data_IF_272209806001
#
_entry.id   IF_272209806001
#
_cell.length_a   1.000
_cell.length_b   1.000
_cell.length_c   1.000
_cell.angle_alpha   90.00
_cell.angle_beta   90.00
_cell.angle_gamma   90.00
#
_symmetry.space_group_name_H-M   'P 1'
#
loop_
_entity.id
_entity.type
_entity.pdbx_description
1 polymer ?
#
# COMPACT_ATOMS: atom_id res chain seq x y z
N UNK A 1 8.23 -38.00 15.64
CA UNK A 1 8.29 -36.64 14.44
C UNK A 1 8.85 -35.81 15.45
N UNK A 2 9.94 -35.23 14.85
CA UNK A 2 10.80 -34.46 15.48
C UNK A 2 10.01 -33.22 15.60
N UNK A 3 9.94 -32.57 16.53
CA UNK A 3 9.39 -30.78 16.62
C UNK A 3 9.97 -29.56 15.99
N UNK A 4 9.55 -28.91 14.66
CA UNK A 4 10.13 -27.55 14.18
C UNK A 4 9.95 -26.46 15.28
N UNK A 5 9.23 -26.52 15.81
CA UNK A 5 8.81 -25.33 17.10
C UNK A 5 9.94 -24.04 17.31
N UNK A 6 9.79 -23.26 16.93
CA UNK A 6 11.02 -21.93 16.78
C UNK A 6 11.69 -22.39 15.45
N UNK A 7 11.68 -22.72 14.40
CA UNK A 7 12.45 -22.79 13.46
C UNK A 7 11.39 -21.95 12.02
N UNK A 8 11.81 -21.07 11.27
CA UNK A 8 11.47 -20.39 10.65
C UNK A 8 12.57 -20.92 9.06
N UNK A 9 11.36 -21.36 8.37
CA UNK A 9 11.72 -21.51 6.57
C UNK A 9 11.74 -20.67 6.00
N UNK A 10 12.55 -20.00 5.54
CA UNK A 10 12.34 -18.97 4.07
C UNK A 10 12.74 -19.62 2.75
N UNK A 11 11.86 -19.59 1.64
CA UNK A 11 11.95 -20.08 0.21
C UNK A 11 11.85 -19.10 -0.52
N UNK A 12 13.06 -18.59 -1.12
CA UNK A 12 13.47 -17.64 -2.09
C UNK A 12 13.79 -18.44 -3.41
N UNK A 13 12.81 -18.28 -4.30
CA UNK A 13 11.23 -18.42 -4.40
C UNK A 13 10.75 -19.65 -4.89
N UNK A 14 9.71 -19.63 -3.94
CA UNK A 14 8.31 -20.64 -4.87
C UNK A 14 8.85 -21.51 -6.14
N UNK A 15 8.90 -20.81 -7.06
CA UNK A 15 9.47 -21.51 -8.39
C UNK A 15 10.98 -22.34 -8.29
N UNK A 16 11.91 -22.02 -7.13
CA UNK A 16 12.98 -22.62 -7.31
C UNK A 16 12.76 -24.01 -6.78
N UNK A 17 11.53 -24.64 -5.71
CA UNK A 17 11.14 -25.56 -5.62
C UNK A 17 10.21 -26.46 -6.11
N UNK A 18 9.33 -25.65 -6.72
CA UNK A 18 8.15 -26.53 -7.92
C UNK A 18 8.12 -25.34 -9.39
N UNK A 19 7.29 -26.09 -9.77
CA UNK A 19 6.98 -25.51 -11.29
C UNK A 19 5.52 -25.03 -10.72
N UNK A 20 5.91 -23.27 -10.62
CA UNK A 20 4.67 -22.97 -10.06
C UNK A 20 2.84 -22.72 -11.20
N UNK A 21 3.26 -23.76 -12.55
CA UNK A 21 2.08 -22.88 -13.37
C UNK A 21 1.55 -24.68 -13.26
N UNK A 22 2.32 -25.56 -12.71
CA UNK A 22 1.55 -26.75 -12.66
C UNK A 22 1.04 -27.04 -11.73
N UNK A 23 -0.22 -27.75 -11.32
CA UNK A 23 -1.17 -27.21 -10.33
C UNK A 23 -0.95 -28.76 -9.30
N UNK A 24 -0.62 -29.96 -10.19
CA UNK A 24 -0.14 -31.34 -9.30
C UNK A 24 1.23 -31.14 -8.23
N UNK A 25 2.15 -30.68 -9.27
CA UNK A 25 3.13 -30.08 -8.26
C UNK A 25 3.38 -29.17 -7.17
N UNK A 26 2.55 -28.05 -7.56
CA UNK A 26 2.10 -27.00 -6.58
C UNK A 26 1.86 -27.75 -5.32
N UNK A 27 0.60 -28.76 -5.58
CA UNK A 27 -0.27 -29.11 -4.37
C UNK A 27 0.66 -29.77 -4.10
N UNK A 28 1.78 -31.22 -4.20
CA UNK A 28 2.34 -31.48 -3.69
C UNK A 28 3.33 -30.90 -2.41
N UNK A 29 3.68 -30.03 -3.31
CA UNK A 29 4.90 -28.85 -2.59
C UNK A 29 4.02 -27.95 -1.22
N UNK A 30 2.61 -27.48 -1.72
CA UNK A 30 2.06 -26.71 -0.41
C UNK A 30 1.68 -27.98 0.18
N UNK A 31 1.63 -29.07 0.15
CA UNK A 31 1.34 -30.13 1.14
C UNK A 31 2.73 -30.51 1.96
N UNK A 32 3.39 -30.81 1.42
CA UNK A 32 4.83 -30.71 2.29
C UNK A 32 4.94 -29.55 3.57
N UNK A 33 4.58 -28.31 2.61
CA UNK A 33 4.78 -27.09 3.73
C UNK A 33 4.17 -26.90 4.52
N UNK A 34 2.81 -27.18 4.39
CA UNK A 34 1.40 -27.22 5.24
C UNK A 34 1.86 -28.79 6.65
N UNK A 35 2.36 -29.78 6.40
CA UNK A 35 2.93 -30.97 7.48
C UNK A 35 3.69 -30.22 7.91
N UNK A 36 4.90 -29.35 7.46
CA UNK A 36 6.41 -29.28 8.41
C UNK A 36 5.70 -27.80 9.25
N UNK A 37 4.78 -26.89 8.67
CA UNK A 37 4.03 -26.08 9.52
C UNK A 37 3.07 -26.87 11.26
N UNK A 38 2.76 -27.60 10.63
CA UNK A 38 2.03 -28.86 11.44
C UNK A 38 2.65 -29.65 12.85
N UNK A 39 4.20 -29.75 12.03
CA UNK A 39 5.32 -30.30 13.12
C UNK A 39 5.95 -28.72 14.04
N UNK A 40 5.13 -27.73 13.67
CA UNK A 40 5.30 -26.71 14.57
C UNK A 40 6.37 -25.49 13.48
N UNK A 41 6.71 -25.35 12.38
CA UNK A 41 7.43 -24.60 11.74
C UNK A 41 6.86 -23.38 11.55
N UNK A 42 7.51 -22.62 11.31
CA UNK A 42 6.68 -20.84 10.32
C UNK A 42 7.73 -21.00 9.28
N UNK A 43 7.05 -21.02 7.96
CA UNK A 43 6.82 -21.06 6.74
C UNK A 43 6.71 -19.41 5.98
N UNK A 44 7.98 -18.69 5.46
CA UNK A 44 7.76 -17.95 4.73
C UNK A 44 8.15 -17.70 3.41
N UNK A 45 7.40 -17.98 2.42
CA UNK A 45 7.54 -18.08 0.97
C UNK A 45 7.53 -16.58 -0.14
N UNK A 46 8.58 -16.60 -0.42
CA UNK A 46 8.97 -15.15 -1.60
C UNK A 46 8.06 -15.97 -2.75
N UNK A 47 7.05 -15.05 -3.43
CA UNK A 47 6.75 -15.28 -5.05
C UNK A 47 6.44 -14.06 -6.04
N UNK A 48 6.84 -14.57 -7.15
CA UNK A 48 6.05 -13.51 -8.04
C UNK A 48 5.10 -13.01 -8.25
N UNK A 49 5.10 -11.82 -8.75
CA UNK A 49 3.27 -11.50 -9.15
C UNK A 49 3.17 -11.47 -11.07
N UNK A 50 2.53 -11.60 -11.23
CA UNK A 50 2.38 -11.02 -12.91
C UNK A 50 2.71 -10.06 -13.28
N UNK A 51 3.29 -9.67 -14.18
CA UNK A 51 3.93 -8.80 -15.13
C UNK A 51 3.31 -7.45 -14.95
N UNK A 52 2.12 -7.09 -14.38
CA UNK A 52 1.04 -5.96 -14.17
C UNK A 52 1.24 -5.90 -13.20
N UNK A 53 1.43 -6.72 -12.24
CA UNK A 53 1.70 -6.11 -10.54
C UNK A 53 0.32 -6.66 -9.96
N UNK A 54 -1.26 -6.96 -10.82
CA UNK A 54 -1.99 -7.15 -10.26
C UNK A 54 -2.83 -8.24 -9.51
N UNK A 55 -2.06 -9.81 -9.81
CA UNK A 55 -2.38 -11.02 -9.34
C UNK A 55 -0.92 -11.37 -8.86
N UNK A 56 -0.72 -12.78 -8.06
CA UNK A 56 0.29 -13.61 -8.24
C UNK A 56 0.07 -14.16 -9.46
N UNK A 57 1.38 -15.13 -9.54
CA UNK A 57 1.72 -15.70 -10.76
C UNK A 57 1.63 -17.72 -10.79
N UNK A 58 0.89 -18.34 -11.28
CA UNK A 58 1.10 -19.65 -11.42
C UNK A 58 -0.37 -19.81 -10.58
N UNK A 59 -0.90 -21.53 -9.81
CA UNK A 59 -1.77 -22.47 -9.34
C UNK A 59 -2.39 -21.94 -7.95
N UNK A 60 -3.52 -21.44 -7.95
CA UNK A 60 -4.25 -21.28 -6.50
C UNK A 60 -4.11 -22.33 -5.25
N UNK A 61 -3.41 -22.87 -5.44
CA UNK A 61 -2.93 -23.75 -4.33
C UNK A 61 -2.03 -23.26 -3.66
N UNK A 62 -1.37 -22.43 -3.76
CA UNK A 62 -0.53 -21.40 -3.36
C UNK A 62 -1.10 -20.01 -2.41
N UNK A 63 -2.21 -19.64 -2.67
CA UNK A 63 -3.14 -19.14 -1.90
C UNK A 63 -4.09 -19.56 -0.98
N UNK A 64 -4.46 -20.93 -1.58
CA UNK A 64 -5.24 -21.70 -0.77
C UNK A 64 -4.49 -21.97 0.64
N UNK A 65 -3.44 -22.73 0.76
CA UNK A 65 -2.99 -23.51 1.73
C UNK A 65 -2.15 -22.53 2.22
N UNK A 66 -2.08 -20.88 2.17
CA UNK A 66 -1.07 -20.03 2.81
C UNK A 66 -2.24 -19.42 4.02
N UNK A 67 -1.54 -19.18 5.23
CA UNK A 67 -2.38 -18.90 5.87
C UNK A 67 -2.60 -16.65 5.96
N UNK A 68 -1.64 -16.07 5.35
CA UNK A 68 -1.52 -15.40 5.31
C UNK A 68 -0.70 -15.07 3.85
N UNK A 69 -1.23 -13.95 3.31
CA UNK A 69 -0.43 -13.37 1.90
C UNK A 69 -0.47 -11.93 1.48
N UNK A 70 0.73 -11.42 1.32
CA UNK A 70 0.85 -10.18 1.04
C UNK A 70 1.53 -10.18 -0.21
N UNK A 71 1.02 -8.68 -0.42
CA UNK A 71 1.82 -7.93 -1.63
C UNK A 71 2.66 -6.59 -1.79
N UNK A 72 3.56 -7.32 -1.84
CA UNK A 72 4.71 -5.90 -1.90
C UNK A 72 4.97 -5.32 -3.10
N UNK A 73 4.49 -3.99 -2.95
CA UNK A 73 4.79 -2.95 -3.75
C UNK A 73 5.55 -1.95 -3.57
N UNK A 74 6.17 -1.59 -4.49
CA UNK A 74 7.42 -0.38 -4.21
C UNK A 74 6.84 0.56 -4.97
N UNK A 75 6.51 1.79 -3.77
CA UNK A 75 5.32 3.19 -4.09
C UNK A 75 6.09 4.27 -4.86
N UNK A 76 6.79 4.83 -4.07
CA UNK A 76 8.16 5.78 -4.05
C UNK A 76 9.14 5.58 -3.88
N UNK A 77 9.96 6.47 -4.77
CA UNK A 77 11.33 6.31 -4.59
C UNK A 77 12.26 7.53 -4.15
N UNK A 78 12.58 7.77 -3.21
CA UNK A 78 13.11 8.79 -2.01
C UNK A 78 14.75 9.23 -2.19
N UNK A 79 15.23 10.19 -2.32
CA UNK A 79 16.70 10.27 -2.09
C UNK A 79 17.38 9.38 -1.52
N UNK A 80 17.02 8.95 -0.19
CA UNK A 80 17.67 7.83 0.67
C UNK A 80 17.23 6.34 1.16
N UNK A 81 15.89 6.17 -0.04
CA UNK A 81 15.46 4.88 0.34
C UNK A 81 14.45 4.63 -0.85
N UNK A 82 13.88 4.35 -0.59
CA UNK A 82 11.96 3.86 -1.20
C UNK A 82 10.60 3.57 0.10
N UNK A 83 9.97 3.90 -0.26
CA UNK A 83 7.91 3.31 0.18
C UNK A 83 8.19 2.35 0.19
N UNK A 84 7.28 1.29 0.49
CA UNK A 84 6.54 0.35 0.22
C UNK A 84 5.58 -0.11 0.95
N UNK A 85 4.59 -0.20 0.36
CA UNK A 85 3.14 -0.81 0.64
C UNK A 85 2.72 -2.27 0.56
N UNK A 86 2.80 -2.61 1.69
CA UNK A 86 2.52 -4.31 2.34
C UNK A 86 0.72 -4.37 2.05
N UNK A 87 0.23 -4.76 1.10
CA UNK A 87 -1.29 -4.92 1.10
C UNK A 87 -1.76 -6.52 1.49
N UNK A 88 -2.56 -6.45 2.28
CA UNK A 88 -3.36 -7.89 2.84
C UNK A 88 -3.89 -8.80 1.39
N UNK A 89 -3.35 -9.61 0.83
CA UNK A 89 -4.09 -10.19 0.03
C UNK A 89 -5.24 -11.27 0.81
N UNK A 90 -4.76 -11.83 1.69
CA UNK A 90 -5.34 -13.12 2.83
C UNK A 90 -4.65 -12.90 3.51
N UNK A 91 -5.64 -12.89 5.11
CA UNK A 91 -5.24 -13.08 6.33
C UNK A 91 -6.08 -14.28 7.12
N UNK A 92 -6.03 -14.40 8.22
CA UNK A 92 -6.64 -15.27 9.27
C UNK A 92 -6.51 -14.24 10.76
N UNK A 93 -5.56 -13.38 10.73
CA UNK A 93 -5.61 -12.71 12.01
C UNK A 93 -5.49 -11.11 12.54
N UNK A 94 -6.49 -10.63 11.66
CA UNK A 94 -6.97 -9.35 11.51
C UNK A 94 -5.83 -8.17 11.25
N UNK A 95 -4.90 -8.52 10.40
CA UNK A 95 -3.74 -7.68 9.79
C UNK A 95 -4.04 -6.76 8.99
N UNK A 96 -3.96 -5.63 9.14
CA UNK A 96 -4.19 -4.51 7.99
C UNK A 96 -2.85 -3.96 7.18
N UNK A 97 -3.09 -3.45 6.11
CA UNK A 97 -2.30 -2.88 5.03
C UNK A 97 -1.29 -1.91 5.64
N UNK A 98 -0.11 -2.52 5.45
CA UNK A 98 1.01 -1.50 6.16
C UNK A 98 2.00 -1.05 5.10
N UNK A 99 2.33 0.64 5.39
CA UNK A 99 3.29 0.84 5.32
C UNK A 99 4.93 0.94 5.71
N UNK A 100 5.96 1.43 4.87
CA UNK A 100 7.06 1.35 5.65
C UNK A 100 8.35 2.18 4.62
N UNK A 101 9.10 3.30 5.12
CA UNK A 101 10.41 3.34 4.21
C UNK A 101 11.22 2.52 4.56
N UNK A 102 12.42 2.26 3.77
CA UNK A 102 13.55 1.63 3.49
C UNK A 102 14.23 2.42 3.26
N UNK A 103 15.35 2.88 4.41
CA UNK A 103 16.55 3.67 4.16
C UNK A 103 17.64 2.65 3.48
N UNK A 104 18.40 2.94 1.96
CA UNK A 104 18.99 1.87 1.14
C UNK A 104 20.53 1.96 2.02
N UNK A 105 20.90 3.03 2.39
CA UNK A 105 22.29 2.74 3.27
C UNK A 105 22.31 2.89 4.09
N UNK A 106 21.39 2.75 5.05
CA UNK A 106 21.47 2.52 7.02
C UNK A 106 20.62 0.94 6.94
N UNK A 107 19.60 0.56 5.88
CA UNK A 107 19.04 -0.75 6.26
C UNK A 107 17.72 -0.50 6.84
N UNK A 108 17.22 0.67 7.64
CA UNK A 108 16.84 0.93 8.49
C UNK A 108 15.32 1.28 8.23
N UNK A 109 14.26 0.43 8.81
CA UNK A 109 12.90 0.38 7.58
C UNK A 109 12.41 1.70 9.64
N UNK A 110 11.22 2.57 8.87
CA UNK A 110 10.32 3.14 9.50
C UNK A 110 8.92 3.05 8.96
N UNK A 111 7.78 3.28 9.95
CA UNK A 111 6.42 2.99 9.62
C UNK A 111 6.23 4.19 8.97
N UNK A 112 5.26 4.05 7.59
CA UNK A 112 5.42 5.59 6.94
C UNK A 112 3.53 5.63 7.04
N UNK A 113 2.89 7.05 6.56
CA UNK A 113 1.47 6.47 6.91
C UNK A 113 1.00 5.98 5.47
N UNK A 114 0.21 5.07 5.67
CA UNK A 114 -0.59 4.32 4.67
C UNK A 114 -1.46 5.25 3.00
N UNK A 115 -1.88 6.29 3.82
CA UNK A 115 -2.50 7.04 2.79
C UNK A 115 -1.61 7.70 2.15
N UNK A 116 -0.73 8.53 2.12
CA UNK A 116 0.69 8.88 1.74
C UNK A 116 1.04 8.16 0.62
N UNK A 117 1.40 6.65 1.47
CA UNK A 117 1.98 4.95 0.68
C UNK A 117 0.86 5.02 -0.62
N UNK A 118 -0.39 5.18 -0.44
CA UNK A 118 -1.33 4.85 -1.67
C UNK A 118 -1.24 5.72 -2.64
N UNK A 119 -0.74 7.31 -2.74
CA UNK A 119 -0.43 7.91 -3.98
C UNK A 119 0.32 7.70 -5.19
N UNK A 120 -0.19 7.52 -6.16
CA UNK A 120 0.68 7.34 -6.94
C UNK A 120 1.09 8.99 -7.65
N UNK A 121 2.56 8.78 -8.65
CA UNK A 121 3.05 10.20 -8.62
C UNK A 121 2.26 11.04 -9.19
N UNK A 122 1.47 10.42 -10.67
CA UNK A 122 0.40 11.60 -11.14
C UNK A 122 -0.51 11.86 -10.19
N UNK A 123 -1.04 10.77 -8.79
CA UNK A 123 -2.07 11.42 -8.49
C UNK A 123 -0.97 12.60 -7.36
N UNK A 124 -0.12 12.80 -6.80
CA UNK A 124 0.75 13.46 -5.79
C UNK A 124 0.65 14.59 -7.12
N UNK A 125 1.17 14.76 -8.15
CA UNK A 125 1.48 15.96 -8.78
C UNK A 125 -0.14 16.50 -9.19
N UNK A 126 -1.12 15.96 -9.26
CA UNK A 126 -2.41 16.32 -9.34
C UNK A 126 -2.89 17.08 -7.98
N UNK A 127 -2.77 16.44 -6.83
CA UNK A 127 -2.73 16.59 -5.46
C UNK A 127 -2.57 18.31 -5.33
N UNK A 128 -0.96 18.60 -6.19
CA UNK A 128 -0.17 19.78 -5.24
C UNK A 128 -0.39 20.72 -6.53
N UNK A 129 -1.05 20.53 -7.53
CA UNK A 129 -1.52 21.34 -8.32
C UNK A 129 -3.01 22.09 -7.99
N UNK A 130 -3.71 20.81 -7.52
CA UNK A 130 -5.47 21.35 -6.80
C UNK A 130 -4.96 22.22 -5.76
N UNK A 131 -4.14 21.53 -4.68
CA UNK A 131 -3.82 22.55 -3.63
C UNK A 131 -3.69 23.71 -3.96
N UNK A 132 -2.59 23.71 -4.77
CA UNK A 132 -1.81 25.46 -4.49
C UNK A 132 -3.83 26.40 -5.37
N UNK A 133 -4.69 25.72 -6.13
CA UNK A 133 -5.65 26.56 -6.88
C UNK A 133 -6.66 26.20 -5.54
N UNK A 134 -7.25 25.87 -4.58
CA UNK A 134 -8.29 25.92 -3.73
C UNK A 134 -7.34 26.37 -2.43
N UNK A 135 -6.01 26.88 -1.83
CA UNK A 135 -5.65 27.58 -1.10
C UNK A 135 -6.19 28.87 -1.63
N UNK A 136 -6.51 29.44 -2.46
CA UNK A 136 -6.63 30.75 -2.95
C UNK A 136 -8.21 30.67 -2.96
N UNK A 137 -8.87 29.53 -3.71
CA UNK A 137 -10.40 30.01 -3.42
C UNK A 137 -10.85 28.89 -3.56
N UNK A 138 -11.75 28.56 -3.12
CA UNK A 138 -13.01 27.41 -3.18
C UNK A 138 -13.32 27.27 -4.80
N UNK A 139 -13.49 26.18 -5.18
CA UNK A 139 -13.80 25.72 -6.91
C UNK A 139 -14.58 24.87 -6.79
N UNK A 140 -15.16 24.89 -8.28
CA UNK A 140 -15.86 23.93 -8.62
C UNK A 140 -15.07 22.95 -9.38
N UNK A 141 -15.79 21.60 -9.27
CA UNK A 141 -15.18 20.58 -10.09
C UNK A 141 -14.84 20.73 -11.79
N UNK A 142 -15.70 22.12 -12.22
CA UNK A 142 -15.45 22.48 -13.71
C UNK A 142 -14.28 23.51 -13.99
N UNK A 143 -14.17 24.24 -12.94
CA UNK A 143 -13.17 24.99 -12.45
C UNK A 143 -11.53 24.75 -12.21
N UNK A 144 -11.94 24.14 -11.62
CA UNK A 144 -10.35 23.06 -10.99
C UNK A 144 -10.04 22.39 -12.85
N UNK A 145 -10.87 21.31 -13.17
CA UNK A 145 -10.67 21.03 -14.64
C UNK A 145 -10.26 21.81 -15.87
N UNK A 146 -10.88 23.30 -15.73
CA UNK A 146 -10.61 23.91 -16.35
C UNK A 146 -8.99 25.04 -16.15
N UNK A 147 -8.80 25.07 -14.88
CA UNK A 147 -7.50 25.96 -14.91
C UNK A 147 -6.66 24.68 -15.00
N UNK A 148 -6.22 23.30 -15.21
CA UNK A 148 -5.57 22.46 -14.92
C UNK A 148 -5.29 22.29 -16.56
N UNK A 149 -6.03 22.99 -17.13
CA UNK A 149 -6.12 22.49 -18.92
C UNK A 149 -6.64 21.07 -19.28
N UNK A 150 -7.67 20.56 -17.84
CA UNK A 150 -7.86 19.13 -18.22
C UNK A 150 -9.53 19.09 -19.02
N UNK A 151 -9.64 18.01 -20.23
CA UNK A 151 -10.84 17.51 -20.19
C UNK A 151 -11.73 17.64 -19.05
N UNK A 152 -13.47 18.05 -19.11
CA UNK A 152 -14.21 18.02 -18.47
C UNK A 152 -14.93 16.49 -18.41
N UNK A 153 -14.46 15.53 -18.92
CA UNK A 153 -14.67 14.15 -19.01
C UNK A 153 -13.35 13.77 -18.34
N UNK A 154 -12.58 14.06 -17.91
CA UNK A 154 -11.29 13.30 -17.67
C UNK A 154 -11.53 12.65 -16.23
N UNK A 155 -11.42 11.30 -16.14
CA UNK A 155 -12.22 10.74 -15.53
C UNK A 155 -10.76 10.20 -14.49
N UNK A 156 -9.71 10.27 -15.02
CA UNK A 156 -8.67 10.17 -13.44
C UNK A 156 -8.68 11.42 -12.58
N UNK A 157 -8.94 12.48 -13.59
CA UNK A 157 -9.09 13.74 -12.12
C UNK A 157 -10.35 13.94 -11.18
N UNK A 158 -11.45 13.59 -11.91
CA UNK A 158 -12.66 13.12 -11.30
C UNK A 158 -12.11 12.08 -10.19
N UNK A 159 -12.21 11.31 -10.50
CA UNK A 159 -11.69 9.85 -9.46
C UNK A 159 -10.69 10.46 -8.73
N UNK A 160 -9.46 11.38 -8.82
CA UNK A 160 -8.97 11.40 -7.57
C UNK A 160 -8.70 13.12 -7.08
N UNK A 161 -10.22 13.54 -6.92
CA UNK A 161 -11.02 14.35 -6.46
C UNK A 161 -11.91 13.79 -5.42
N UNK A 162 -12.32 12.81 -5.73
CA UNK A 162 -13.18 11.93 -4.93
C UNK A 162 -12.39 10.99 -3.92
N UNK A 163 -11.13 10.10 -4.49
CA UNK A 163 -10.67 9.76 -3.42
C UNK A 163 -10.06 10.09 -2.44
N UNK A 164 -9.50 11.44 -2.51
CA UNK A 164 -8.40 12.56 -1.43
C UNK A 164 -9.66 13.37 -0.89
N UNK A 165 -11.15 12.87 -0.40
CA UNK A 165 -11.97 13.81 -0.71
C UNK A 165 -11.73 13.51 1.24
N UNK A 166 -12.07 14.32 2.08
CA UNK A 166 -11.47 14.05 3.53
C UNK A 166 -10.34 14.23 4.08
N UNK A 167 -9.52 13.97 3.24
CA UNK A 167 -7.78 13.81 2.95
C UNK A 167 -7.10 15.12 3.39
N UNK A 168 -7.47 16.34 1.75
CA UNK A 168 -6.79 17.33 1.58
C UNK A 168 -7.76 18.16 1.32
N UNK A 169 -8.95 17.53 1.12
CA UNK A 169 -9.79 18.80 0.36
C UNK A 169 -11.57 18.26 0.62
N UNK A 170 -12.32 19.13 1.23
CA UNK A 170 -13.64 18.41 0.96
C UNK A 170 -14.72 19.41 0.34
N UNK A 171 -16.14 18.60 -0.03
CA UNK A 171 -16.62 19.45 -0.72
C UNK A 171 -17.81 19.78 -0.26
N UNK A 172 -18.62 20.50 -0.52
CA UNK A 172 -20.07 21.23 0.15
C UNK A 172 -20.94 21.40 -1.22
N UNK A 173 -21.96 21.15 -0.99
CA UNK A 173 -23.32 21.73 -2.13
C UNK A 173 -23.25 23.24 -1.82
N UNK A 174 -22.81 23.97 -2.90
CA UNK A 174 -22.87 25.61 -3.34
C UNK A 174 -22.90 26.16 -4.74
N UNK A 175 -22.64 27.29 -4.88
CA UNK A 175 -22.56 27.65 -6.52
C UNK A 175 -23.68 28.61 -6.19
N UNK A 176 -24.32 29.03 -7.13
CA UNK A 176 -25.20 30.40 -7.62
C UNK A 176 -26.33 29.81 -7.45
N UNK A 177 -26.72 28.41 -7.85
CA UNK A 177 -27.68 27.54 -7.77
C UNK A 177 -28.06 26.62 -6.95
N UNK A 178 -26.76 26.35 -5.89
CA UNK A 178 -27.01 25.70 -4.72
C UNK A 178 -27.06 24.47 -5.33
N UNK A 179 -26.50 23.54 -7.02
CA UNK A 179 -26.20 22.41 -7.13
C UNK A 179 -25.05 22.12 -7.59
N UNK A 180 -24.08 22.89 -7.78
CA UNK A 180 -22.75 22.41 -7.71
C UNK A 180 -21.68 21.85 -6.86
N UNK A 181 -20.97 21.04 -6.32
CA UNK A 181 -20.32 20.94 -5.55
C UNK A 181 -18.88 21.84 -5.44
N UNK A 182 -18.62 22.62 -4.86
CA UNK A 182 -17.58 23.06 -4.46
C UNK A 182 -16.20 22.84 -3.32
N UNK A 183 -15.61 22.95 -3.84
CA UNK A 183 -13.87 22.07 -3.53
C UNK A 183 -13.29 22.87 -2.58
N UNK A 184 -12.84 22.95 -1.28
CA UNK A 184 -12.32 23.57 -0.24
C UNK A 184 -10.84 22.74 0.00
N UNK A 185 -9.60 23.14 0.30
CA UNK A 185 -8.63 23.05 1.04
C UNK A 185 -9.17 22.57 2.36
N UNK A 186 -8.56 21.38 2.97
CA UNK A 186 -8.74 21.37 4.90
C UNK A 186 -7.53 21.90 4.93
N UNK A 187 -7.34 23.20 5.31
CA UNK A 187 -6.49 24.04 5.87
C UNK A 187 -5.83 22.87 6.94
N UNK A 188 -4.29 22.71 6.80
CA UNK A 188 -3.61 22.34 7.86
C UNK A 188 -3.44 23.14 9.16
N UNK A 189 -4.86 22.67 10.07
CA UNK A 189 -5.06 23.54 11.19
C UNK A 189 -4.47 22.57 11.89
N UNK A 190 -3.02 22.43 12.27
CA UNK A 190 -2.36 22.29 13.35
C UNK A 190 -0.68 21.97 13.05
N UNK A 191 0.03 22.50 12.79
CA UNK A 191 0.97 23.23 13.50
C UNK A 191 1.12 22.51 15.37
N UNK A 192 0.88 21.85 15.65
CA UNK A 192 1.26 21.30 16.76
C UNK A 192 0.73 19.97 17.34
N UNK A 193 1.61 18.87 17.30
CA UNK A 193 2.07 18.17 18.23
C UNK A 193 2.50 16.86 18.14
N UNK A 194 3.60 16.97 18.51
CA UNK A 194 4.02 16.05 19.07
C UNK A 194 5.39 15.26 18.63
N UNK A 195 6.64 15.74 17.97
CA UNK A 195 7.44 14.56 18.12
C UNK A 195 7.80 13.54 18.85
N UNK A 196 6.79 12.81 19.47
CA UNK A 196 7.34 11.61 20.43
C UNK A 196 8.16 10.43 19.95
N UNK A 197 9.37 10.93 19.45
CA UNK A 197 10.76 9.70 19.11
C UNK A 197 10.00 8.61 20.25
N UNK A 198 9.45 7.81 20.04
CA UNK A 198 9.41 6.24 20.71
C UNK A 198 11.02 5.89 20.55
N UNK A 199 11.79 5.89 21.82
CA UNK A 199 12.99 5.30 21.51
C UNK A 199 12.75 3.86 22.15
N UNK A 200 12.33 2.72 21.74
CA UNK A 200 12.37 1.54 21.90
C UNK A 200 13.48 0.62 22.14
N UNK A 201 14.63 1.43 22.72
CA UNK A 201 15.39 0.88 23.22
C UNK A 201 16.05 1.61 24.17
N UNK A 202 15.59 1.53 25.52
CA UNK A 202 16.15 2.02 27.10
C UNK A 202 17.86 1.10 27.40
N UNK A 203 18.21 2.19 27.39
CA UNK A 203 19.76 2.21 27.54
C UNK A 203 19.68 1.65 29.18
N UNK A 204 20.42 0.57 28.89
CA UNK A 204 20.73 -0.41 30.18
C UNK A 204 22.15 -1.18 30.17
N UNK A 205 22.83 -0.50 30.46
CA UNK A 205 24.80 -1.41 31.04
C UNK A 205 25.32 -1.26 29.76
#
# INVERSE_FOLDING_TARGET
AGSYEGVLFVLDSLRNFADIDNDTKMMSLMSLLMNLRECGATIMALHHSTKDGRAFKGSNHIRNSSDCMYFLQKVANLEQGFEVLLSVQKERAGIKDQAFFINTKTLNIKNTDLQNAKISDKEEAFIDKVLKLLNEKSLSTSEILSALDVSRSDNFSRNTLEKFKGVFWESELGGENGRTFVWKSLKADNKNSNDKELSLFGDEL
#
